data_IF_727076455214
#
_entry.id   IF_727076455214
#
_cell.length_a   1.000
_cell.length_b   1.000
_cell.length_c   1.000
_cell.angle_alpha   90.00
_cell.angle_beta   90.00
_cell.angle_gamma   90.00
#
_symmetry.space_group_name_H-M   'P 1'
#
loop_
_entity.id
_entity.type
_entity.pdbx_description
1 polymer ?
#
# COMPACT_ATOMS: atom_id res chain seq x y z
N UNK A 1 7.06 21.87 -25.43
CA UNK A 1 7.60 20.48 -25.43
C UNK A 1 8.41 19.42 -24.58
N UNK A 2 7.89 18.33 -24.19
CA UNK A 2 8.73 17.29 -23.45
C UNK A 2 9.80 17.15 -24.79
N UNK A 3 10.66 17.13 -23.89
CA UNK A 3 12.03 16.62 -24.31
C UNK A 3 12.15 14.73 -23.61
N UNK A 4 12.32 14.12 -24.06
CA UNK A 4 12.52 12.80 -24.29
C UNK A 4 14.20 12.38 -24.54
N UNK A 5 14.46 12.06 -23.62
CA UNK A 5 16.32 11.26 -23.60
C UNK A 5 16.19 10.01 -24.52
N UNK A 6 17.18 10.44 -25.44
CA UNK A 6 17.75 9.36 -26.47
C UNK A 6 18.13 7.89 -25.18
N UNK A 7 18.78 8.19 -24.38
CA UNK A 7 19.28 7.49 -23.12
C UNK A 7 19.10 7.67 -22.50
N UNK A 8 18.82 6.51 -20.96
CA UNK A 8 19.49 6.85 -19.87
C UNK A 8 20.20 5.45 -19.07
N UNK A 9 20.51 5.53 -17.89
CA UNK A 9 20.93 4.01 -17.42
C UNK A 9 19.60 3.15 -17.00
N UNK A 10 18.55 3.70 -16.10
CA UNK A 10 17.61 3.43 -15.99
C UNK A 10 16.07 3.83 -16.44
N UNK A 11 15.46 3.18 -17.35
CA UNK A 11 13.96 3.53 -17.58
C UNK A 11 12.80 3.05 -16.44
N UNK A 12 11.63 3.67 -15.77
CA UNK A 12 10.89 3.38 -14.87
C UNK A 12 9.58 3.82 -15.40
N UNK A 13 8.85 2.77 -15.88
CA UNK A 13 7.77 2.78 -16.67
C UNK A 13 6.68 2.71 -15.52
N UNK A 14 5.80 3.69 -15.40
CA UNK A 14 4.75 4.15 -14.03
C UNK A 14 5.20 4.85 -13.39
N UNK A 15 4.54 6.45 -13.34
CA UNK A 15 4.86 7.39 -12.31
C UNK A 15 4.24 7.35 -10.47
N UNK A 16 3.58 6.51 -10.25
CA UNK A 16 2.94 6.20 -9.35
C UNK A 16 3.86 5.78 -8.28
N UNK A 17 3.59 6.01 -6.69
CA UNK A 17 4.63 5.98 -5.32
C UNK A 17 5.48 4.95 -5.59
N UNK A 18 5.63 3.49 -6.62
CA UNK A 18 6.89 2.38 -6.53
C UNK A 18 7.69 3.18 -7.96
N UNK A 19 7.20 3.89 -8.66
CA UNK A 19 7.76 4.18 -9.50
C UNK A 19 8.79 5.44 -8.96
N UNK A 20 8.30 6.59 -8.63
CA UNK A 20 8.89 7.66 -7.83
C UNK A 20 10.28 7.15 -6.96
N UNK A 21 9.33 6.17 -5.65
CA UNK A 21 10.26 5.86 -4.67
C UNK A 21 11.48 5.31 -5.45
N UNK A 22 11.15 4.04 -6.14
CA UNK A 22 12.21 3.49 -7.35
C UNK A 22 12.98 4.55 -7.69
N UNK A 23 12.76 5.48 -8.50
CA UNK A 23 13.49 6.38 -9.12
C UNK A 23 14.55 7.39 -7.91
N UNK A 24 13.64 8.17 -6.76
CA UNK A 24 14.89 8.79 -5.54
C UNK A 24 15.77 7.62 -5.51
N UNK A 25 15.51 6.16 -5.01
CA UNK A 25 16.54 5.77 -4.22
C UNK A 25 17.71 4.91 -4.94
N UNK A 26 17.05 5.28 -6.80
CA UNK A 26 18.05 4.97 -8.03
C UNK A 26 19.14 6.05 -7.87
N UNK A 27 18.52 7.01 -8.18
CA UNK A 27 19.60 8.70 -8.19
C UNK A 27 20.10 8.89 -7.46
N UNK A 28 20.05 8.10 -5.79
CA UNK A 28 20.53 8.18 -4.67
C UNK A 28 22.11 7.58 -4.64
N UNK A 29 21.93 6.72 -5.42
CA UNK A 29 23.45 5.82 -5.90
C UNK A 29 23.95 6.25 -7.60
N UNK A 30 23.24 6.87 -7.99
CA UNK A 30 24.55 7.95 -9.01
C UNK A 30 23.85 7.39 -10.50
N UNK A 31 22.95 6.79 -10.58
CA UNK A 31 22.43 6.15 -12.01
C UNK A 31 21.63 7.67 -12.26
N UNK A 32 21.78 7.48 -13.67
CA UNK A 32 20.58 8.44 -14.53
C UNK A 32 19.31 7.94 -14.61
N UNK A 33 18.22 8.33 -14.28
CA UNK A 33 16.88 8.03 -13.92
C UNK A 33 16.22 8.79 -15.16
N UNK A 34 15.03 7.83 -15.94
CA UNK A 34 13.64 8.27 -16.32
C UNK A 34 12.71 7.65 -16.46
N UNK A 35 11.66 8.83 -15.71
CA UNK A 35 10.41 7.67 -15.45
C UNK A 35 9.57 8.65 -16.31
N UNK A 36 8.39 7.18 -16.89
CA UNK A 36 7.17 7.71 -17.99
C UNK A 36 5.46 7.16 -17.18
N UNK A 37 4.73 8.23 -17.47
CA UNK A 37 3.48 7.87 -16.91
C UNK A 37 2.64 8.17 -17.87
N UNK A 38 1.87 7.54 -18.75
CA UNK A 38 0.84 8.06 -19.18
C UNK A 38 -0.28 9.39 -18.39
N UNK A 39 -0.26 8.96 -17.55
CA UNK A 39 -0.91 10.53 -16.48
C UNK A 39 -0.52 11.27 -16.40
N UNK A 40 -1.32 12.31 -16.50
CA UNK A 40 -0.94 13.83 -15.28
C UNK A 40 -0.98 13.77 -14.07
N UNK A 41 0.09 14.26 -13.34
CA UNK A 41 0.05 14.21 -11.74
C UNK A 41 -0.51 15.53 -11.23
N UNK A 42 -1.32 15.32 -9.97
CA UNK A 42 -1.06 14.33 -8.98
C UNK A 42 -1.88 12.88 -9.38
N UNK A 43 -1.37 11.75 -9.19
CA UNK A 43 -1.68 10.34 -9.59
C UNK A 43 -2.62 10.21 -8.06
N UNK A 44 -3.98 9.79 -8.42
CA UNK A 44 -5.02 9.90 -7.21
C UNK A 44 -5.10 8.19 -7.50
N UNK A 45 -4.91 7.46 -6.57
CA UNK A 45 -4.93 5.80 -6.84
C UNK A 45 -5.56 5.52 -5.64
N UNK A 46 -7.07 4.79 -5.80
CA UNK A 46 -7.83 4.18 -4.90
C UNK A 46 -7.05 3.54 -3.41
N UNK A 47 -6.51 3.82 -2.74
CA UNK A 47 -6.11 3.60 -1.43
C UNK A 47 -6.87 4.24 0.15
N UNK A 48 -6.46 3.43 1.18
CA UNK A 48 -6.75 3.51 2.60
C UNK A 48 -6.06 4.75 3.23
N UNK A 49 -4.95 5.18 2.32
CA UNK A 49 -4.26 6.98 2.93
C UNK A 49 -3.75 6.94 4.03
N UNK A 50 -3.32 5.55 4.75
CA UNK A 50 -2.50 5.78 5.83
C UNK A 50 -1.63 4.54 6.01
N UNK A 51 -0.52 5.86 6.53
CA UNK A 51 1.17 5.14 6.64
C UNK A 51 1.29 4.76 7.94
N UNK A 52 2.00 3.40 7.85
CA UNK A 52 2.33 3.79 9.68
C UNK A 52 3.37 3.57 9.78
N UNK A 53 4.07 3.70 11.09
CA UNK A 53 5.57 3.86 11.41
C UNK A 53 6.27 3.20 10.44
N UNK A 54 6.61 2.10 10.30
CA UNK A 54 7.67 1.31 9.24
C UNK A 54 7.63 2.06 7.93
N UNK A 55 6.47 2.34 7.39
CA UNK A 55 6.28 2.88 6.24
C UNK A 55 6.85 4.22 5.98
N UNK A 56 6.64 5.20 7.21
CA UNK A 56 6.61 6.24 7.34
C UNK A 56 8.78 5.99 7.28
N UNK A 57 9.29 5.45 8.38
CA UNK A 57 10.78 5.26 8.21
C UNK A 57 10.81 4.78 7.15
N UNK A 58 10.69 4.10 6.41
CA UNK A 58 11.12 3.73 4.98
C UNK A 58 10.90 5.16 3.58
N UNK A 59 9.69 6.31 3.90
CA UNK A 59 9.87 7.34 3.31
C UNK A 59 10.81 7.96 3.88
N UNK A 60 11.32 8.33 4.96
CA UNK A 60 12.62 9.11 5.37
C UNK A 60 13.51 8.54 4.98
N UNK A 61 13.84 7.35 5.05
CA UNK A 61 15.34 6.64 4.22
C UNK A 61 15.65 7.08 2.42
N UNK A 62 14.39 7.53 1.99
CA UNK A 62 14.33 7.98 0.55
C UNK A 62 14.20 9.38 0.79
N UNK A 63 14.81 10.37 1.78
CA UNK A 63 14.24 11.52 1.97
C UNK A 63 13.29 12.23 1.80
N UNK A 64 12.12 11.71 1.63
CA UNK A 64 11.04 12.34 1.43
C UNK A 64 10.14 12.86 2.64
N UNK A 65 10.10 14.23 2.84
CA UNK A 65 9.54 14.61 3.92
C UNK A 65 7.74 15.15 3.79
N UNK A 66 7.11 14.89 4.37
CA UNK A 66 5.74 15.19 4.69
C UNK A 66 5.43 16.28 5.53
N UNK A 67 4.88 17.79 4.54
CA UNK A 67 3.75 18.46 5.06
C UNK A 67 3.20 18.68 6.40
N UNK A 68 3.42 19.07 7.50
CA UNK A 68 2.37 19.07 8.55
C UNK A 68 1.34 19.09 8.71
N UNK A 69 0.71 19.74 7.38
CA UNK A 69 -1.13 20.15 7.18
C UNK A 69 -1.44 19.42 6.01
N UNK A 70 -0.53 19.03 5.39
CA UNK A 70 -1.43 17.67 4.81
C UNK A 70 -1.04 16.76 5.67
N UNK A 71 -0.74 15.97 6.92
CA UNK A 71 -1.40 14.64 7.07
C UNK A 71 -2.15 14.91 8.49
N UNK A 72 -2.57 13.73 9.22
CA UNK A 72 -3.19 13.92 10.23
C UNK A 72 -2.38 12.58 10.90
N UNK A 73 -1.65 12.50 12.03
CA UNK A 73 -0.79 11.76 13.19
C UNK A 73 -2.18 10.94 13.65
N UNK A 74 -1.94 9.55 13.45
CA UNK A 74 -2.62 8.53 14.12
C UNK A 74 -1.78 7.23 15.05
N UNK A 75 -2.33 7.21 16.05
CA UNK A 75 -1.45 6.17 17.57
C UNK A 75 -1.69 4.77 16.76
N UNK A 76 -2.56 4.01 16.07
CA UNK A 76 -2.81 3.00 15.93
C UNK A 76 -4.51 2.33 15.44
N UNK A 77 -4.44 1.44 15.14
CA UNK A 77 -5.28 0.71 14.86
C UNK A 77 -6.63 0.69 15.93
N UNK A 78 -8.37 0.44 15.77
CA UNK A 78 -9.40 0.32 16.43
C UNK A 78 -9.75 -0.63 15.67
N UNK A 79 -10.26 -1.62 16.12
CA UNK A 79 -11.60 -2.97 15.18
C UNK A 79 -13.13 -2.65 16.27
N UNK A 80 -13.86 -2.53 15.40
CA UNK A 80 -15.38 -2.13 15.74
C UNK A 80 -16.52 -3.47 15.29
N UNK A 81 -16.89 -3.77 15.87
CA UNK A 81 -18.06 -4.59 15.48
C UNK A 81 -19.07 -4.73 16.15
N UNK A 82 -20.30 -3.65 15.43
CA UNK A 82 -20.82 -3.66 16.79
C UNK A 82 -21.27 -2.90 17.92
N UNK A 83 -21.14 -2.98 18.61
CA UNK A 83 -20.80 -2.51 20.20
C UNK A 83 -19.45 -2.81 21.24
N UNK A 84 -18.95 -3.49 20.48
CA UNK A 84 -17.32 -3.95 20.92
C UNK A 84 -16.12 -3.60 19.89
N UNK A 85 -15.14 -2.58 20.82
CA UNK A 85 -14.39 -1.82 20.22
C UNK A 85 -13.16 -2.68 21.25
N UNK A 86 -12.15 -2.56 20.24
CA UNK A 86 -10.45 -2.65 20.92
C UNK A 86 -9.94 -1.86 20.08
N UNK A 87 -8.54 -0.94 21.06
CA UNK A 87 -7.62 -0.64 19.78
C UNK A 87 -6.55 -0.82 20.61
N UNK A 88 -5.47 -0.42 19.99
CA UNK A 88 -3.85 -0.69 20.26
C UNK A 88 -3.06 -0.01 19.47
N UNK A 89 -2.34 1.07 20.26
CA UNK A 89 -1.12 2.00 20.24
C UNK A 89 -0.18 1.04 19.04
N UNK A 90 0.32 1.67 18.28
CA UNK A 90 1.92 1.26 17.61
C UNK A 90 2.85 1.47 18.93
N UNK A 91 3.76 0.70 19.29
CA UNK A 91 5.06 0.89 20.19
C UNK A 91 6.04 1.48 19.90
N UNK A 92 6.42 2.05 18.85
CA UNK A 92 6.82 3.38 18.43
C UNK A 92 6.10 3.77 17.73
N UNK A 93 6.58 5.36 17.65
CA UNK A 93 6.03 6.16 17.26
C UNK A 93 4.34 6.30 16.62
N UNK A 94 3.80 7.59 15.88
CA UNK A 94 2.61 7.58 15.31
C UNK A 94 2.62 7.30 13.54
N UNK A 95 1.67 6.93 12.82
CA UNK A 95 1.26 6.76 11.63
C UNK A 95 0.94 8.45 11.22
N UNK A 96 0.88 8.63 9.58
CA UNK A 96 0.53 9.57 9.18
C UNK A 96 -0.59 9.04 8.24
N UNK A 97 -1.90 9.73 8.62
CA UNK A 97 -3.06 9.42 7.48
C UNK A 97 -2.74 11.40 6.61
N UNK A 98 -2.77 10.21 5.45
CA UNK A 98 -2.34 11.60 4.15
C UNK A 98 -3.29 11.13 3.05
N UNK A 99 -3.75 12.21 2.40
CA UNK A 99 -4.23 12.01 0.75
C UNK A 99 -3.08 11.57 -0.20
N UNK A 100 -3.91 10.53 -1.09
CA UNK A 100 -3.01 10.09 -2.06
C UNK A 100 -1.89 11.13 -2.54
N UNK A 101 -2.49 12.32 -3.21
CA UNK A 101 -2.52 12.81 -4.20
C UNK A 101 -1.40 14.06 -3.37
N UNK A 102 -1.10 13.97 -2.05
CA UNK A 102 -0.10 15.06 -1.44
C UNK A 102 0.75 14.12 -0.81
N UNK A 103 0.64 12.84 -1.09
CA UNK A 103 1.76 11.74 -0.68
C UNK A 103 2.50 11.91 -2.48
N UNK A 104 1.61 11.97 -2.91
CA UNK A 104 2.07 11.36 -4.54
C UNK A 104 3.05 13.14 -4.83
N UNK A 105 2.75 14.09 -4.43
CA UNK A 105 3.29 15.69 -4.56
C UNK A 105 4.72 15.19 -3.90
N UNK A 106 4.19 14.97 -2.67
CA UNK A 106 5.71 14.92 -1.73
C UNK A 106 7.12 14.11 -2.60
N UNK A 107 6.59 13.29 -3.31
CA UNK A 107 7.50 12.35 -3.93
C UNK A 107 7.56 12.58 -4.89
N UNK A 108 6.96 13.08 -6.10
CA UNK A 108 7.50 14.05 -6.92
C UNK A 108 8.43 15.11 -6.39
N UNK A 109 8.53 15.91 -5.72
CA UNK A 109 8.97 17.26 -5.45
C UNK A 109 10.64 16.31 -5.34
N UNK A 110 10.57 14.74 -4.27
CA UNK A 110 11.97 14.72 -4.01
C UNK A 110 12.59 13.94 -5.24
N UNK A 111 11.29 13.54 -5.66
CA UNK A 111 12.38 12.56 -7.71
C UNK A 111 13.17 14.05 -8.17
N UNK A 112 12.44 15.46 -8.31
CA UNK A 112 13.51 15.80 -9.28
C UNK A 112 14.15 16.58 -8.38
N UNK A 113 14.06 16.79 -6.83
CA UNK A 113 15.66 17.38 -6.50
C UNK A 113 16.58 16.55 -6.53
N UNK A 114 16.16 14.84 -6.79
CA UNK A 114 17.17 14.38 -6.90
C UNK A 114 17.80 14.02 -8.45
N UNK A 115 17.44 14.77 -9.33
CA UNK A 115 17.38 14.96 -10.56
C UNK A 115 16.98 13.90 -11.67
N UNK A 116 15.78 13.09 -11.11
CA UNK A 116 14.92 12.35 -12.08
C UNK A 116 14.18 12.77 -12.95
N UNK A 117 14.55 12.40 -14.10
CA UNK A 117 13.84 13.27 -15.53
C UNK A 117 12.65 12.53 -15.05
N UNK A 118 11.29 13.38 -15.29
CA UNK A 118 10.16 12.71 -15.41
C UNK A 118 9.26 13.08 -16.48
N UNK A 119 8.84 12.00 -16.84
CA UNK A 119 7.84 12.53 -18.33
C UNK A 119 5.99 11.91 -17.77
N UNK A 120 5.65 13.28 -17.71
CA UNK A 120 4.41 12.99 -17.54
C UNK A 120 3.01 13.25 -19.07
N UNK A 121 2.18 12.03 -18.82
CA UNK A 121 1.26 11.98 -20.13
C UNK A 121 2.40 11.31 -21.29
N UNK A 122 3.24 10.28 -21.09
CA UNK A 122 3.65 9.71 -22.07
C UNK A 122 3.53 8.11 -21.58
N UNK A 123 2.92 7.43 -22.58
CA UNK A 123 2.47 6.41 -22.68
C UNK A 123 3.80 5.27 -22.97
N UNK A 124 4.11 4.58 -22.51
CA UNK A 124 5.26 3.43 -22.68
C UNK A 124 4.30 2.59 -23.66
N UNK A 125 4.78 2.27 -24.66
CA UNK A 125 4.22 0.96 -25.68
C UNK A 125 4.71 -0.48 -25.68
N UNK A 126 5.87 -0.61 -25.69
CA UNK A 126 6.90 -1.51 -25.58
C UNK A 126 7.89 -1.50 -25.04
N UNK A 127 8.38 -3.29 -25.00
CA UNK A 127 9.88 -3.46 -24.58
C UNK A 127 10.96 -3.71 -25.81
N UNK A 128 12.08 -3.00 -25.93
CA UNK A 128 12.93 -3.37 -27.14
C UNK A 128 14.18 -4.19 -26.28
N UNK A 129 14.82 -4.49 -26.85
CA UNK A 129 15.75 -5.50 -26.79
C UNK A 129 17.24 -4.79 -25.58
N UNK A 130 17.14 -3.22 -25.65
CA UNK A 130 18.22 -2.09 -25.04
C UNK A 130 17.19 -1.16 -24.20
N UNK A 131 16.32 -1.51 -24.43
CA UNK A 131 15.28 -0.25 -23.62
C UNK A 131 13.60 -0.57 -24.11
N UNK A 132 13.05 1.03 -24.17
CA UNK A 132 11.57 1.03 -24.42
C UNK A 132 11.32 1.54 -25.36
N UNK A 133 10.04 1.63 -26.10
CA UNK A 133 9.69 2.29 -27.31
C UNK A 133 8.53 3.18 -26.78
N UNK A 134 8.43 4.49 -27.17
CA UNK A 134 7.85 5.54 -27.09
C UNK A 134 6.35 6.51 -28.13
N UNK A 135 5.32 6.98 -28.60
CA UNK A 135 5.01 7.31 -29.10
C UNK A 135 6.09 8.07 -30.17
N UNK A 136 7.61 8.76 -29.72
CA UNK A 136 8.54 9.90 -30.40
C UNK A 136 9.42 8.71 -30.67
N UNK A 137 10.18 7.26 -30.54
CA UNK A 137 11.04 6.52 -30.75
C UNK A 137 11.33 5.43 -30.14
N UNK A 138 12.37 5.52 -29.90
CA UNK A 138 12.85 4.48 -28.95
C UNK A 138 13.74 5.47 -27.99
N UNK A 139 14.20 4.97 -26.11
CA UNK A 139 14.75 5.05 -25.44
C UNK A 139 15.92 4.30 -24.73
N UNK A 140 16.80 4.03 -25.26
CA UNK A 140 17.86 3.31 -24.57
C UNK A 140 18.02 3.29 -23.37
N UNK A 141 18.16 2.41 -22.88
CA UNK A 141 18.61 2.26 -21.09
C UNK A 141 19.13 0.38 -20.97
N UNK A 142 20.29 0.49 -19.35
CA UNK A 142 20.51 -0.66 -19.20
C UNK A 142 19.51 -1.61 -18.81
N UNK A 143 18.77 -0.76 -17.77
CA UNK A 143 17.64 -1.25 -17.21
C UNK A 143 16.41 -1.03 -17.33
N UNK A 144 15.55 -1.78 -17.94
CA UNK A 144 13.91 -1.05 -17.71
C UNK A 144 13.32 -1.66 -16.00
N UNK A 145 12.48 -0.67 -14.99
CA UNK A 145 11.36 -1.65 -13.89
C UNK A 145 10.41 -0.98 -13.99
N UNK A 146 9.32 -1.90 -14.29
CA UNK A 146 8.12 -1.71 -14.04
C UNK A 146 7.39 -1.44 -13.23
N UNK A 147 7.29 -0.66 -13.07
CA UNK A 147 6.09 -0.01 -11.34
C UNK A 147 4.58 0.45 -12.02
N UNK A 148 4.43 -0.16 -12.77
CA UNK A 148 2.93 0.27 -13.90
C UNK A 148 1.93 -0.62 -12.98
N UNK A 149 1.95 -0.80 -11.93
CA UNK A 149 1.01 -1.52 -10.63
C UNK A 149 0.39 -2.59 -11.33
N UNK A 150 -1.10 -2.82 -10.76
CA UNK A 150 -1.43 -4.63 -10.53
C UNK A 150 -1.89 -4.77 -12.08
N UNK A 151 -2.48 -4.06 -12.97
CA UNK A 151 -2.66 -4.73 -14.54
C UNK A 151 -1.29 -4.24 -15.37
N UNK A 152 0.04 -4.58 -14.87
CA UNK A 152 1.01 -4.01 -14.83
C UNK A 152 1.51 -5.19 -16.89
N UNK A 153 1.75 -3.63 -17.63
CA UNK A 153 2.61 -4.21 -18.88
C UNK A 153 3.69 -4.82 -19.19
N UNK A 154 4.17 -4.36 -18.36
CA UNK A 154 5.75 -4.30 -18.38
C UNK A 154 5.92 -5.97 -17.92
N UNK A 155 5.45 -6.55 -17.15
CA UNK A 155 5.14 -7.46 -16.22
C UNK A 155 4.89 -8.64 -17.76
N UNK A 156 4.16 -8.24 -18.16
CA UNK A 156 3.13 -9.22 -19.57
C UNK A 156 4.65 -9.19 -20.43
N UNK A 157 5.03 -8.32 -21.03
CA UNK A 157 5.58 -8.24 -22.11
C UNK A 157 7.26 -8.67 -21.43
N UNK A 158 7.44 -8.31 -20.36
CA UNK A 158 9.21 -9.28 -20.04
C UNK A 158 8.82 -11.04 -19.58
N UNK A 159 7.85 -11.39 -19.58
CA UNK A 159 7.16 -12.62 -19.30
C UNK A 159 6.95 -13.49 -18.06
N UNK A 160 7.13 -12.04 -17.06
CA UNK A 160 7.16 -13.06 -16.04
C UNK A 160 5.27 -12.82 -15.30
N UNK A 161 4.82 -13.12 -16.20
CA UNK A 161 3.01 -13.01 -15.54
C UNK A 161 3.01 -13.91 -14.95
N UNK A 162 1.70 -14.15 -13.92
CA UNK A 162 1.57 -14.96 -13.11
C UNK A 162 -0.30 -15.31 -13.02
N UNK A 163 -0.49 -16.47 -11.94
CA UNK A 163 -1.87 -16.30 -12.10
C UNK A 163 -2.26 -15.94 -11.03
N UNK A 164 -3.31 -14.49 -10.72
CA UNK A 164 -3.58 -14.22 -9.88
C UNK A 164 -4.42 -15.28 -8.61
N UNK A 165 -4.42 -14.54 -7.84
CA UNK A 165 -5.39 -15.45 -6.61
C UNK A 165 -6.96 -15.12 -7.36
N UNK A 166 -7.56 -16.15 -7.03
CA UNK A 166 -8.93 -16.41 -7.64
C UNK A 166 -10.22 -15.54 -6.27
N UNK A 167 -9.44 -15.13 -5.26
CA UNK A 167 -10.15 -14.41 -4.39
C UNK A 167 -9.69 -12.81 -4.90
N UNK A 168 -10.55 -12.47 -5.46
CA UNK A 168 -10.89 -10.77 -5.86
C UNK A 168 -11.54 -10.45 -4.19
N UNK A 169 -11.04 -8.93 -4.39
CA UNK A 169 -12.07 -7.58 -3.63
C UNK A 169 -11.82 -6.73 -4.42
N UNK A 170 -12.78 -6.04 -3.57
CA UNK A 170 -13.18 -4.44 -4.31
C UNK A 170 -13.19 -3.91 -3.20
N UNK A 171 -12.59 -2.24 -3.71
CA UNK A 171 -12.07 -1.34 -2.90
C UNK A 171 -13.18 0.03 -3.10
N UNK A 172 -13.65 0.41 -2.57
CA UNK A 172 -14.31 1.78 -2.60
C UNK A 172 -14.00 2.85 -1.92
N UNK A 173 -13.10 4.37 -2.21
CA UNK A 173 -12.93 5.33 -1.57
C UNK A 173 -13.27 6.90 -1.67
N UNK A 174 -13.95 6.95 -0.21
CA UNK A 174 -14.47 8.25 -0.21
C UNK A 174 -14.34 9.16 0.73
N UNK A 175 -13.93 10.69 0.67
CA UNK A 175 -13.65 11.69 1.32
C UNK A 175 -14.64 12.48 2.21
N UNK A 176 -14.35 12.67 3.42
CA UNK A 176 -15.80 13.52 3.66
C UNK A 176 -14.98 14.72 4.52
N UNK A 177 -15.75 15.34 4.62
CA UNK A 177 -15.54 16.57 5.00
C UNK A 177 -15.43 16.56 6.86
N UNK A 178 -15.19 16.46 8.02
CA UNK A 178 -15.57 16.35 9.36
C UNK A 178 -14.08 15.93 9.78
N UNK A 179 -14.20 17.11 10.99
CA UNK A 179 -13.22 16.87 12.23
C UNK A 179 -13.59 15.52 12.59
N UNK A 180 -11.64 15.21 12.67
CA UNK A 180 -11.61 13.16 13.06
C UNK A 180 -11.92 13.36 14.46
N UNK A 181 -13.00 11.97 14.71
CA UNK A 181 -13.42 11.86 16.36
C UNK A 181 -12.75 10.81 16.77
N UNK A 182 -11.18 10.50 15.86
CA UNK A 182 -10.35 9.40 16.32
C UNK A 182 -9.22 10.15 16.10
N UNK A 183 -8.00 9.03 16.82
CA UNK A 183 -6.90 9.23 16.54
C UNK A 183 -5.91 7.88 16.11
N UNK A 184 -6.88 6.95 15.94
CA UNK A 184 -7.13 5.77 15.28
C UNK A 184 -7.42 5.21 13.47
N UNK A 185 -6.57 4.42 13.03
CA UNK A 185 -7.58 4.01 11.70
C UNK A 185 -8.27 3.28 12.37
N UNK A 186 -9.60 3.28 12.06
CA UNK A 186 -10.76 2.55 12.81
C UNK A 186 -11.04 1.45 11.46
N UNK A 187 -11.18 -0.26 11.81
CA UNK A 187 -11.73 -0.72 10.92
C UNK A 187 -12.68 -1.63 11.61
N UNK A 188 -13.76 -1.25 10.88
CA UNK A 188 -15.49 -1.68 11.53
C UNK A 188 -15.76 -2.96 10.46
N UNK A 189 -16.14 -4.00 11.02
CA UNK A 189 -16.21 -5.18 10.53
C UNK A 189 -17.76 -5.53 9.98
N UNK A 190 -18.52 -5.79 9.53
CA UNK A 190 -19.46 -6.10 9.20
C UNK A 190 -19.97 -7.80 8.61
N UNK A 191 -21.06 -8.06 7.91
CA UNK A 191 -21.35 -8.76 7.34
C UNK A 191 -20.94 -9.38 5.67
N UNK A 192 -20.00 -9.58 5.19
CA UNK A 192 -19.74 -9.76 3.67
C UNK A 192 -18.91 -8.48 3.32
N UNK A 193 -18.39 -7.06 4.43
CA UNK A 193 -17.34 -6.46 3.89
C UNK A 193 -16.90 -5.83 5.16
N UNK A 194 -15.43 -4.62 4.96
CA UNK A 194 -15.30 -3.91 6.10
C UNK A 194 -15.44 -2.73 5.61
N UNK A 195 -15.35 -1.77 6.56
CA UNK A 195 -15.25 -0.13 6.43
C UNK A 195 -13.66 0.30 7.33
N UNK A 196 -13.00 1.10 6.60
CA UNK A 196 -11.75 1.54 6.67
C UNK A 196 -12.17 3.16 6.83
N UNK A 197 -11.84 3.72 8.40
CA UNK A 197 -12.06 5.08 8.39
C UNK A 197 -10.36 5.90 8.97
N UNK A 198 -9.62 6.62 8.24
CA UNK A 198 -8.54 7.20 8.80
C UNK A 198 -8.83 8.36 8.80
N UNK A 199 -8.15 9.12 9.69
CA UNK A 199 -8.20 10.75 9.81
C UNK A 199 -6.55 11.02 8.77
N UNK A 200 -7.20 11.84 8.20
CA UNK A 200 -6.52 12.51 6.92
C UNK A 200 -5.45 13.80 7.02
N UNK A 201 -6.92 14.92 7.32
CA UNK A 201 -6.26 15.91 7.73
C UNK A 201 -7.30 16.61 9.22
N UNK A 202 -6.86 17.88 9.59
CA UNK A 202 -7.74 17.77 10.56
C UNK A 202 -9.33 18.43 10.46
N UNK A 203 -10.15 18.80 9.30
CA UNK A 203 -11.20 18.29 8.74
C UNK A 203 -11.55 17.20 8.01
N UNK A 204 -10.94 15.88 7.57
CA UNK A 204 -11.20 15.40 6.65
C UNK A 204 -10.83 13.94 6.99
N UNK A 205 -11.45 13.32 6.84
CA UNK A 205 -11.60 11.48 6.52
C UNK A 205 -11.90 10.91 5.46
N UNK A 206 -10.58 9.92 5.40
CA UNK A 206 -10.72 8.99 4.24
C UNK A 206 -12.01 7.89 4.67
N UNK A 207 -12.35 7.39 4.04
CA UNK A 207 -13.46 5.85 4.28
C UNK A 207 -13.26 5.37 2.78
N UNK A 208 -13.24 3.82 3.29
CA UNK A 208 -13.01 2.47 2.04
C UNK A 208 -13.79 1.28 2.62
N UNK A 209 -14.86 1.13 1.56
CA UNK A 209 -15.26 -0.14 1.67
C UNK A 209 -14.35 -0.78 1.36
N UNK A 210 -14.40 -2.22 1.70
CA UNK A 210 -13.91 -3.54 1.25
C UNK A 210 -14.47 -4.51 1.00
N UNK A 211 -15.26 -5.29 -0.19
CA UNK A 211 -15.80 -6.17 0.05
C UNK A 211 -15.38 -7.20 -0.92
N UNK A 212 -15.99 -8.85 -1.16
CA UNK A 212 -15.99 -9.42 -2.34
C UNK A 212 -17.07 -9.49 -3.29
N UNK A 213 -18.18 -8.35 -3.14
CA UNK A 213 -19.14 -7.87 -4.00
C UNK A 213 -18.59 -6.59 -4.82
N UNK A 214 -18.37 -6.79 -6.11
CA UNK A 214 -18.23 -5.94 -6.74
C UNK A 214 -19.13 -4.33 -7.12
N UNK A 215 -20.25 -4.86 -6.63
CA UNK A 215 -21.52 -3.62 -6.27
C UNK A 215 -21.38 -3.32 -5.40
N UNK A 216 -21.03 -4.20 -4.45
CA UNK A 216 -20.96 -2.63 -2.84
C UNK A 216 -20.67 -1.60 -2.94
N UNK A 217 -21.36 -0.65 -2.86
CA UNK A 217 -20.72 0.96 -2.90
C UNK A 217 -20.73 1.39 -1.17
N UNK A 218 -20.30 2.67 -0.69
CA UNK A 218 -20.39 3.30 0.15
C UNK A 218 -21.80 3.57 0.80
N UNK A 219 -22.27 3.80 0.23
CA UNK A 219 -23.79 4.44 0.17
C UNK A 219 -24.89 3.32 0.78
N UNK A 220 -24.59 1.83 0.34
CA UNK A 220 -24.82 0.88 0.32
C UNK A 220 -24.81 0.05 1.49
N UNK A 221 -23.20 0.14 1.81
CA UNK A 221 -22.45 -0.54 3.01
C UNK A 221 -22.44 0.68 4.34
N UNK A 222 -22.50 2.13 4.26
CA UNK A 222 -22.42 2.70 5.63
C UNK A 222 -23.89 2.62 6.37
N UNK A 223 -24.79 2.05 5.67
CA UNK A 223 -26.11 1.79 6.48
C UNK A 223 -26.11 0.83 7.73
N UNK A 224 -25.39 -0.41 7.12
CA UNK A 224 -25.02 -0.90 7.94
C UNK A 224 -24.28 -1.44 9.21
N UNK A 225 -23.70 -0.41 9.67
CA UNK A 225 -23.04 0.12 10.52
C UNK A 225 -23.30 1.49 11.07
N UNK A 226 -24.42 1.68 11.41
CA UNK A 226 -25.40 2.78 11.77
C UNK A 226 -24.85 3.65 12.69
N UNK A 227 -23.77 3.42 13.48
CA UNK A 227 -23.27 4.82 14.18
C UNK A 227 -22.26 5.72 13.41
N UNK A 228 -20.91 4.45 12.34
CA UNK A 228 -20.69 5.69 11.31
C UNK A 228 -21.60 5.84 10.73
N UNK A 229 -22.91 5.71 10.00
CA UNK A 229 -23.25 6.16 9.64
C UNK A 229 -23.90 7.37 10.02
N UNK A 230 -24.69 7.64 11.58
CA UNK A 230 -24.79 8.89 11.73
C UNK A 230 -24.02 9.46 12.01
N UNK A 231 -22.81 9.70 12.16
CA UNK A 231 -21.74 10.48 12.23
C UNK A 231 -21.27 11.12 10.13
N UNK A 232 -21.45 10.36 9.17
CA UNK A 232 -21.32 10.62 8.50
C UNK A 232 -22.42 11.12 7.49
N UNK A 233 -23.37 10.96 7.53
CA UNK A 233 -24.83 11.10 6.91
C UNK A 233 -25.30 12.44 6.45
N UNK A 234 -24.46 13.43 7.61
CA UNK A 234 -24.42 15.43 6.92
C UNK A 234 -23.21 16.00 6.93
N UNK A 235 -22.14 14.53 6.60
CA UNK A 235 -20.62 15.10 6.53
C UNK A 235 -20.65 15.42 4.90
N UNK A 236 -20.39 16.29 3.95
CA UNK A 236 -19.92 16.47 2.76
C UNK A 236 -18.66 16.12 2.61
N UNK A 237 -18.68 15.46 0.88
CA UNK A 237 -18.08 14.73 0.35
C UNK A 237 -16.82 16.18 -0.47
N UNK A 238 -15.65 15.20 -0.33
CA UNK A 238 -14.76 15.83 -0.49
C UNK A 238 -13.74 15.15 -2.09
N UNK A 239 -14.54 14.10 -2.34
CA UNK A 239 -13.88 13.51 -3.22
C UNK A 239 -14.82 12.53 -3.97
N UNK A 240 -14.80 12.74 -5.04
CA UNK A 240 -16.07 11.32 -5.99
C UNK A 240 -15.06 10.55 -5.55
N UNK A 241 -16.00 9.24 -5.52
CA UNK A 241 -16.10 7.70 -5.21
C UNK A 241 -15.36 6.98 -5.84
N UNK A 242 -13.95 6.62 -5.77
CA UNK A 242 -12.66 5.90 -6.55
C UNK A 242 -12.84 4.28 -6.18
N UNK A 243 -13.09 3.26 -7.33
CA UNK A 243 -12.63 1.94 -6.90
C UNK A 243 -11.51 1.38 -7.29
N UNK A 244 -10.78 0.31 -6.51
CA UNK A 244 -9.87 -0.32 -6.98
C UNK A 244 -9.68 -1.91 -7.11
N UNK A 245 -9.46 -2.72 -7.21
CA UNK A 245 -9.66 -4.38 -6.98
C UNK A 245 -8.04 -4.74 -6.33
N UNK A 246 -8.63 -5.08 -5.07
CA UNK A 246 -7.03 -5.76 -4.36
C UNK A 246 -7.17 -7.53 -4.64
N UNK A 247 -6.39 -7.83 -5.10
CA UNK A 247 -6.24 -9.34 -5.17
C UNK A 247 -4.55 -9.82 -4.82
N UNK A 248 -4.70 -10.86 -4.19
CA UNK A 248 -2.75 -11.53 -3.97
C UNK A 248 -2.15 -12.42 -5.22
N UNK A 249 -1.17 -11.38 -5.75
CA UNK A 249 -0.18 -12.23 -6.39
C UNK A 249 1.55 -11.73 -6.27
N UNK A 250 1.70 -13.59 -6.80
CA UNK A 250 3.19 -14.24 -6.45
C UNK A 250 3.59 -14.30 -7.58
N UNK A 251 4.59 -13.69 -7.64
CA UNK A 251 5.25 -14.42 -8.46
C UNK A 251 6.51 -15.22 -8.69
N UNK A 252 7.02 -16.15 -9.53
CA UNK A 252 7.74 -16.84 -9.18
C UNK A 252 9.38 -16.01 -9.72
N UNK A 253 9.22 -15.17 -10.25
CA UNK A 253 9.84 -14.00 -10.59
C UNK A 253 9.90 -12.99 -10.62
N UNK A 254 11.05 -11.93 -10.48
CA UNK A 254 10.82 -10.81 -9.99
C UNK A 254 11.49 -9.46 -11.20
N UNK A 255 12.46 -10.19 -11.98
CA UNK A 255 13.01 -9.52 -12.94
C UNK A 255 13.50 -10.92 -14.36
N UNK A 256 13.67 -10.19 -15.63
CA UNK A 256 14.10 -11.40 -16.50
C UNK A 256 14.62 -10.60 -17.04
N UNK A 257 16.13 -11.20 -17.89
CA UNK A 257 17.01 -9.68 -18.74
C UNK A 257 17.52 -8.86 -17.86
N UNK A 258 17.40 -7.81 -18.89
CA UNK A 258 17.62 -6.07 -18.30
C UNK A 258 16.16 -5.59 -17.36
N UNK A 259 15.18 -6.40 -17.33
CA UNK A 259 13.19 -6.23 -16.95
C UNK A 259 13.54 -6.30 -15.64
N UNK A 260 13.23 -5.19 -14.62
CA UNK A 260 12.78 -5.75 -13.05
C UNK A 260 11.29 -4.79 -12.71
N UNK A 261 10.67 -5.80 -11.86
CA UNK A 261 9.29 -5.16 -11.37
C UNK A 261 9.58 -4.42 -9.97
N UNK A 262 9.05 -3.69 -9.61
CA UNK A 262 8.91 -2.94 -8.17
C UNK A 262 7.52 -2.71 -8.07
N UNK A 263 7.00 -2.86 -6.22
CA UNK A 263 5.54 -2.49 -6.49
C UNK A 263 4.64 -3.64 -7.00
N UNK A 264 3.66 -3.35 -6.67
CA UNK A 264 2.21 -3.88 -7.46
C UNK A 264 2.13 -4.85 -8.65
N UNK A 265 3.08 -4.18 -9.33
CA UNK A 265 3.81 -4.97 -10.76
C UNK A 265 4.51 -6.00 -10.74
N UNK A 266 5.18 -6.46 -9.24
CA UNK A 266 5.83 -7.11 -8.79
C UNK A 266 5.49 -7.93 -8.40
N UNK A 267 4.14 -8.47 -7.75
CA UNK A 267 3.62 -9.04 -6.89
C UNK A 267 2.81 -7.89 -6.18
N UNK A 268 1.23 -8.96 -5.81
CA UNK A 268 0.55 -7.83 -4.72
C UNK A 268 0.48 -8.71 -3.10
N UNK A 269 0.06 -8.46 -2.03
CA UNK A 269 -0.61 -8.87 -0.96
C UNK A 269 -1.94 -8.26 -0.73
N UNK A 270 -2.91 -9.02 -0.45
CA UNK A 270 -4.12 -7.89 -0.17
C UNK A 270 -4.47 -6.91 0.69
N UNK A 271 -4.66 -5.79 0.49
CA UNK A 271 -5.18 -4.47 0.73
C UNK A 271 -5.37 -4.33 2.26
N UNK A 272 -6.01 -5.66 2.65
CA UNK A 272 -6.62 -5.54 4.42
C UNK A 272 -5.94 -5.40 5.03
N UNK A 273 -4.71 -5.33 5.04
CA UNK A 273 -3.32 -5.49 6.02
C UNK A 273 -3.18 -3.54 5.46
N UNK A 274 -3.40 -3.00 4.58
CA UNK A 274 -3.22 -1.76 4.48
C UNK A 274 -1.41 -1.89 4.12
N UNK A 275 -0.64 -2.23 4.23
CA UNK A 275 1.28 -2.59 3.84
C UNK A 275 1.17 -2.23 2.19
N UNK A 276 0.62 -2.02 1.29
CA UNK A 276 1.16 -1.73 -0.13
C UNK A 276 2.24 -0.71 -0.51
N UNK A 277 1.73 0.83 0.65
CA UNK A 277 2.97 1.83 0.35
C UNK A 277 4.20 1.42 1.49
N UNK A 278 4.31 0.89 2.06
CA UNK A 278 5.83 0.29 2.63
C UNK A 278 6.02 -0.95 1.92
N UNK A 279 5.41 -1.32 1.16
CA UNK A 279 6.37 -2.84 0.72
C UNK A 279 6.81 -1.91 -0.81
N UNK A 280 6.24 -1.20 -1.72
CA UNK A 280 6.65 -0.40 -2.78
C UNK A 280 7.74 0.53 -2.28
N UNK A 281 8.00 1.03 -0.46
CA UNK A 281 9.40 1.95 -0.44
C UNK A 281 10.38 0.88 -0.31
N UNK A 282 10.24 0.42 0.50
CA UNK A 282 10.88 -1.35 0.65
C UNK A 282 11.96 -1.76 -0.39
N UNK A 283 11.17 -2.33 -1.41
CA UNK A 283 11.32 -2.94 -2.45
C UNK A 283 12.36 -2.15 -3.28
N UNK A 284 11.72 -0.51 -3.80
CA UNK A 284 12.15 0.53 -4.39
C UNK A 284 13.81 0.84 -3.31
N UNK A 285 14.04 0.82 -2.36
CA UNK A 285 15.29 0.89 -1.43
C UNK A 285 16.32 -0.51 -2.09
N UNK A 286 15.39 -1.99 -2.02
CA UNK A 286 15.96 -3.21 -2.05
C UNK A 286 16.75 -3.68 -3.49
N UNK A 287 16.17 -2.73 -4.59
CA UNK A 287 16.27 -2.93 -6.05
C UNK A 287 17.56 -1.65 -6.04
N UNK A 288 17.52 -0.61 -5.34
CA UNK A 288 18.45 0.24 -6.13
C UNK A 288 19.95 -0.03 -5.58
N UNK A 289 19.75 -0.66 -3.97
CA UNK A 289 20.86 -1.04 -3.15
C UNK A 289 21.49 -2.56 -4.19
N UNK A 290 20.81 -3.72 -4.98
CA UNK A 290 20.69 -4.73 -5.96
C UNK A 290 21.81 -4.26 -7.08
N UNK A 291 21.20 -3.14 -7.50
CA UNK A 291 21.80 -2.52 -8.52
C UNK A 291 23.26 -2.00 -8.78
N UNK A 292 23.15 -1.36 -7.10
CA UNK A 292 24.55 -0.78 -7.26
C UNK A 292 25.65 -2.10 -7.08
N UNK A 293 25.26 -2.88 -6.04
CA UNK A 293 25.54 -4.02 -6.14
C UNK A 293 25.86 -4.87 -7.03
N UNK A 294 25.32 -4.43 -8.11
CA UNK A 294 25.21 -5.86 -9.24
C UNK A 294 25.14 -7.35 -9.13
N UNK A 295 23.97 -7.23 -7.77
CA UNK A 295 23.26 -8.53 -7.29
C UNK A 295 21.73 -8.96 -7.59
N UNK A 296 21.20 -9.19 -8.52
CA UNK A 296 19.66 -9.21 -8.81
C UNK A 296 19.21 -10.39 -7.79
N UNK A 297 20.21 -11.54 -7.57
CA UNK A 297 19.63 -12.56 -6.56
C UNK A 297 19.10 -12.07 -5.86
N UNK A 298 20.00 -10.99 -4.56
CA UNK A 298 19.79 -10.10 -3.20
C UNK A 298 18.50 -9.51 -3.38
N UNK A 299 17.91 -8.83 -4.77
CA UNK A 299 17.00 -8.10 -4.88
C UNK A 299 15.58 -9.44 -4.65
N UNK A 300 15.96 -9.94 -5.36
CA UNK A 300 14.62 -11.29 -5.31
C UNK A 300 14.65 -12.35 -4.31
N UNK A 301 15.82 -12.47 -3.11
CA UNK A 301 15.81 -12.66 -2.15
C UNK A 301 14.91 -11.40 -1.03
N UNK A 302 15.22 -10.59 -1.01
CA UNK A 302 14.72 -8.94 -0.23
C UNK A 302 13.19 -9.13 -0.58
N UNK A 303 13.05 -9.46 -2.06
CA UNK A 303 11.44 -9.06 -2.69
C UNK A 303 10.73 -9.79 -1.47
N UNK A 304 11.00 -11.30 -1.90
CA UNK A 304 10.40 -12.63 -0.96
C UNK A 304 10.31 -12.14 0.49
N UNK A 305 11.46 -11.75 1.29
CA UNK A 305 11.43 -11.37 2.86
C UNK A 305 10.79 -11.01 3.16
N UNK A 306 10.23 -9.44 2.32
CA UNK A 306 9.60 -8.43 2.62
C UNK A 306 8.23 -8.42 2.75
N UNK A 307 7.59 -9.49 1.33
CA UNK A 307 6.65 -9.94 1.38
C UNK A 307 5.87 -10.99 2.50
N UNK A 308 6.67 -11.46 3.25
CA UNK A 308 6.27 -12.76 4.16
C UNK A 308 5.32 -12.12 5.08
N UNK A 309 6.10 -11.15 5.87
CA UNK A 309 4.81 -10.67 7.12
C UNK A 309 3.67 -9.88 6.50
N UNK A 310 3.64 -9.30 5.46
CA UNK A 310 2.11 -8.90 4.91
C UNK A 310 1.66 -9.93 4.89
N UNK A 311 1.96 -10.68 3.93
CA UNK A 311 1.24 -12.28 3.24
C UNK A 311 0.38 -12.84 4.64
N UNK A 312 1.52 -13.40 6.13
CA UNK A 312 0.98 -13.47 6.93
C UNK A 312 -0.19 -13.16 8.01
N UNK A 313 -0.09 -11.61 7.75
CA UNK A 313 -0.83 -10.81 8.43
C UNK A 313 -2.17 -11.16 7.43
N UNK A 314 -2.06 -10.63 6.13
CA UNK A 314 -3.16 -10.66 5.30
C UNK A 314 -4.27 -12.36 5.49
N UNK A 315 -3.35 -13.05 5.31
CA UNK A 315 -4.18 -14.60 5.60
C UNK A 315 -4.80 -14.84 7.00
N UNK A 316 -4.30 -13.89 8.35
CA UNK A 316 -5.07 -14.03 9.54
C UNK A 316 -6.03 -13.29 9.08
N UNK A 317 -5.86 -11.97 8.75
CA UNK A 317 -7.13 -11.01 8.63
C UNK A 317 -8.33 -11.31 8.11
N UNK A 318 -7.86 -11.80 6.65
CA UNK A 318 -9.01 -12.53 5.76
C UNK A 318 -9.55 -13.71 6.29
N UNK A 319 -8.78 -14.75 7.34
CA UNK A 319 -10.02 -15.59 8.56
C UNK A 319 -10.97 -15.05 9.52
N UNK A 320 -10.64 -13.90 9.62
CA UNK A 320 -11.69 -12.94 10.50
C UNK A 320 -12.54 -12.84 9.48
N UNK A 321 -12.69 -12.56 8.10
CA UNK A 321 -13.66 -11.87 6.95
C UNK A 321 -14.41 -12.87 6.88
N UNK A 322 -13.59 -13.81 6.43
CA UNK A 322 -14.55 -15.12 6.02
C UNK A 322 -15.33 -16.37 7.20
N UNK A 323 -14.98 -15.78 8.52
CA UNK A 323 -15.69 -16.75 9.39
C UNK A 323 -16.35 -15.45 10.71
N UNK A 324 -17.57 -14.94 10.83
CA UNK A 324 -18.50 -14.21 11.75
C UNK A 324 -18.05 -14.85 12.83
N UNK A 325 -18.47 -16.29 13.41
CA UNK A 325 -18.40 -17.27 14.53
C UNK A 325 -16.79 -16.69 14.56
N UNK A 326 -15.92 -16.72 14.10
CA UNK A 326 -14.35 -16.67 14.81
C UNK A 326 -14.00 -15.43 14.96
N UNK A 327 -14.49 -14.33 13.95
CA UNK A 327 -14.48 -13.08 14.09
C UNK A 327 -14.90 -12.64 15.68
N UNK A 328 -15.80 -12.78 16.00
CA UNK A 328 -16.58 -12.57 17.33
C UNK A 328 -16.38 -13.36 18.33
N UNK A 329 -15.61 -14.44 17.95
CA UNK A 329 -14.56 -14.87 19.46
C UNK A 329 -13.00 -14.23 19.36
N UNK A 330 -12.66 -13.80 18.22
CA UNK A 330 -11.21 -12.77 18.25
C UNK A 330 -11.23 -11.36 18.90
N UNK A 331 -12.65 -10.66 18.35
CA UNK A 331 -12.95 -9.52 18.82
C UNK A 331 -13.12 -9.72 20.45
N UNK A 332 -14.17 -10.42 20.92
CA UNK A 332 -14.52 -10.58 22.99
C UNK A 332 -13.00 -10.89 22.81
N UNK A 333 -12.09 -11.95 22.62
CA UNK A 333 -10.69 -11.29 23.25
C UNK A 333 -9.83 -10.95 23.12
N UNK A 334 -9.38 -10.00 22.56
CA UNK A 334 -9.41 -9.33 21.97
C UNK A 334 -9.30 -7.81 23.03
N UNK A 335 -11.12 -7.89 23.28
CA UNK A 335 -11.65 -6.92 24.22
C UNK A 335 -11.09 -7.22 25.66
N UNK A 336 -11.15 -8.53 25.62
CA UNK A 336 -10.84 -8.96 27.55
C UNK A 336 -9.33 -8.70 27.61
N UNK A 337 -8.14 -9.13 26.71
CA UNK A 337 -7.19 -9.05 26.92
C UNK A 337 -6.33 -7.97 25.59
N UNK A 338 -6.30 -6.54 25.78
CA UNK A 338 -5.79 -6.15 24.79
C UNK A 338 -4.35 -6.09 24.76
N UNK A 339 -3.80 -6.76 25.40
CA UNK A 339 -2.02 -6.93 25.47
C UNK A 339 -1.75 -7.74 23.88
N UNK A 340 -2.72 -8.91 23.54
CA UNK A 340 -3.36 -10.03 22.54
C UNK A 340 -3.28 -8.54 21.29
N UNK A 341 -4.04 -7.65 21.55
CA UNK A 341 -4.04 -6.58 20.10
C UNK A 341 -2.67 -6.00 19.75
N UNK A 342 -2.04 -5.26 21.10
CA UNK A 342 -1.20 -4.68 21.19
C UNK A 342 0.04 -4.93 20.58
N UNK A 343 0.09 -6.99 20.75
CA UNK A 343 1.10 -7.45 20.41
C UNK A 343 1.04 -7.90 18.37
N UNK A 344 -0.47 -8.28 18.19
CA UNK A 344 -0.98 -7.80 16.81
C UNK A 344 -0.10 -6.84 15.80
N UNK A 345 -0.75 -5.81 17.05
CA UNK A 345 -0.06 -4.81 15.82
C UNK A 345 1.05 -4.51 16.28
N UNK A 346 2.09 -4.45 16.69
CA UNK A 346 4.23 -4.62 16.88
C UNK A 346 4.06 -5.44 16.10
N UNK A 347 3.75 -6.59 15.52
CA UNK A 347 3.80 -7.32 14.71
C UNK A 347 3.65 -7.10 13.26
N UNK A 348 2.32 -6.63 13.24
CA UNK A 348 1.99 -5.72 11.97
C UNK A 348 2.94 -4.46 11.06
N UNK A 349 3.53 -4.16 12.35
CA UNK A 349 4.68 -2.58 11.94
C UNK A 349 6.23 -3.16 12.39
N UNK A 350 6.40 -4.51 12.28
CA UNK A 350 7.84 -5.04 12.54
C UNK A 350 8.52 -4.94 13.43
N UNK A 351 7.95 -4.05 15.06
CA UNK A 351 7.98 -4.31 16.13
C UNK A 351 8.25 -5.39 16.95
N UNK A 352 7.57 -6.17 16.59
CA UNK A 352 7.51 -7.46 17.80
C UNK A 352 8.04 -8.88 16.58
N UNK A 353 8.72 -10.11 17.10
CA UNK A 353 9.60 -10.72 16.88
C UNK A 353 8.21 -11.58 16.44
N UNK A 354 8.63 -12.94 15.85
CA UNK A 354 7.80 -14.26 15.48
C UNK A 354 7.37 -15.16 16.73
N UNK A 355 8.55 -14.75 17.43
CA UNK A 355 8.64 -16.07 18.64
C UNK A 355 7.35 -14.94 19.81
N UNK A 356 7.44 -13.45 19.92
CA UNK A 356 6.71 -12.59 21.35
C UNK A 356 5.17 -12.97 20.43
N UNK A 357 4.99 -12.53 18.70
CA UNK A 357 3.81 -13.21 19.08
C UNK A 357 3.20 -13.91 18.99
N UNK A 358 3.51 -15.60 18.93
CA UNK A 358 3.30 -16.77 19.11
C UNK A 358 2.52 -16.54 20.56
N UNK A 359 3.91 -16.49 21.15
CA UNK A 359 4.02 -16.35 22.76
C UNK A 359 2.79 -15.81 23.54
N UNK A 360 2.85 -14.34 22.76
CA UNK A 360 2.31 -13.07 23.48
C UNK A 360 0.70 -12.71 22.81
N UNK A 361 0.41 -13.24 21.74
CA UNK A 361 -0.92 -13.39 20.82
C UNK A 361 -1.41 -14.90 21.21
N UNK A 362 -1.02 -15.37 19.64
CA UNK A 362 -1.89 -16.38 19.19
C UNK A 362 -1.88 -17.44 20.49
N UNK A 363 -1.02 -18.12 21.56
CA UNK A 363 -1.15 -19.17 22.33
C UNK A 363 -2.23 -18.01 23.04
N UNK A 364 -2.27 -16.89 23.52
CA UNK A 364 -3.68 -16.70 24.73
C UNK A 364 -5.04 -16.22 23.63
N UNK A 365 -4.72 -16.30 22.60
CA UNK A 365 -5.94 -16.04 22.11
C UNK A 365 -6.47 -17.35 21.37
N UNK A 366 -5.89 -18.65 20.88
CA UNK A 366 -6.19 -19.62 21.01
C UNK A 366 -7.17 -20.16 22.65
N UNK A 367 -6.62 -19.93 23.46
CA UNK A 367 -7.03 -20.66 24.71
C UNK A 367 -8.27 -19.37 24.61
N UNK A 368 -8.01 -18.37 24.30
CA UNK A 368 -9.66 -17.72 24.52
C UNK A 368 -10.55 -18.17 23.72
N UNK A 369 -10.39 -18.71 22.36
CA UNK A 369 -11.35 -18.95 21.14
C UNK A 369 -11.84 -20.83 21.50
N UNK A 370 -10.77 -21.42 22.48
CA UNK A 370 -11.36 -22.76 22.50
C UNK A 370 -12.30 -23.30 24.19
N UNK A 371 -11.78 -21.72 24.79
CA UNK A 371 -12.85 -21.74 26.38
C UNK A 371 -14.28 -20.62 26.20
N UNK A 372 -14.42 -20.40 24.98
CA UNK A 372 -15.43 -19.75 24.61
C UNK A 372 -16.49 -20.56 24.16
#
# INVERSE_FOLDING_TARGET
MIIIPKQTDIFIVGGGSAGLAGAIALRARGFGVTVADPALPPIDKTCGEGLMPDALASLGRLGVTLRPEHFFPFRGFRFVSGRASVDASFPNGTGAGIRRTHLHEALIDRAQETGATLLWGVPVKGLTKTGVTLDGGTVECRWVVGADGENSRVRRWAGLESARSKSLRFGFRRHYRITPWTDCVEIYWGSGCQIYVTPIGHEEMCVVVMSRDSHLRLDQALPMFPELFGRLKNAAWTSTERGAVSATRRLARVYSGHVLLVGDASGSVDAITGEGLRLCFEQSLALAKALSDDNLKAYAAAHRQLARRPAFMAALMLSLDHSAWLRQRVLRALSSEPRIFATQVAMHVGAATTTDFIRRSMLPLGRHILAA
#
